data_IF_182526236237
#
_entry.id   IF_182526236237
#
_cell.length_a   1.000
_cell.length_b   1.000
_cell.length_c   1.000
_cell.angle_alpha   90.00
_cell.angle_beta   90.00
_cell.angle_gamma   90.00
#
_symmetry.space_group_name_H-M   'P 1'
#
loop_
_entity.id
_entity.type
_entity.pdbx_description
1 polymer ?
#
# COMPACT_ATOMS: atom_id res chain seq x y z
N UNK A 1 -13.94 11.73 5.29
CA UNK A 1 -12.86 11.62 4.32
C UNK A 1 -11.95 9.95 5.21
N UNK A 2 -12.38 8.95 4.57
CA UNK A 2 -11.57 7.76 5.53
C UNK A 2 -10.03 7.81 5.46
N UNK A 3 -9.62 7.62 7.13
CA UNK A 3 -8.66 7.81 7.73
C UNK A 3 -7.57 7.08 7.04
N UNK A 4 -7.65 5.81 6.45
CA UNK A 4 -6.74 5.24 5.69
C UNK A 4 -6.02 6.17 4.19
N UNK A 5 -7.60 6.53 3.45
CA UNK A 5 -7.26 7.37 2.26
C UNK A 5 -6.57 8.41 2.68
N UNK A 6 -6.19 9.30 3.80
CA UNK A 6 -5.87 10.30 4.02
C UNK A 6 -4.56 9.79 4.20
N UNK A 7 -4.09 8.56 4.83
CA UNK A 7 -2.87 7.99 5.10
C UNK A 7 -2.09 8.00 4.17
N UNK A 8 -2.79 7.33 3.15
CA UNK A 8 -2.14 6.99 1.62
C UNK A 8 -1.85 8.04 0.99
N UNK A 9 -2.88 9.06 1.19
CA UNK A 9 -2.93 10.55 0.23
C UNK A 9 -1.20 11.28 0.67
N UNK A 10 -0.84 11.25 2.40
CA UNK A 10 0.02 12.00 2.77
C UNK A 10 1.32 10.93 2.27
N UNK A 11 1.26 9.25 2.60
CA UNK A 11 2.69 8.93 1.69
C UNK A 11 2.69 9.24 0.15
N UNK A 12 1.96 9.40 -0.42
CA UNK A 12 1.91 9.88 -1.88
C UNK A 12 2.55 11.17 -1.93
N UNK A 13 2.17 11.85 -1.32
CA UNK A 13 2.39 13.25 -1.19
C UNK A 13 3.98 13.41 -0.47
N UNK A 14 4.10 12.26 0.01
CA UNK A 14 5.82 12.61 0.61
C UNK A 14 6.79 11.66 -0.10
N UNK A 15 6.24 10.82 -0.04
CA UNK A 15 7.46 9.46 -0.91
C UNK A 15 7.25 9.35 -3.09
N UNK A 16 5.97 9.72 -3.59
CA UNK A 16 6.36 9.68 -4.82
C UNK A 16 7.01 10.43 -5.32
N UNK A 17 7.47 10.00 -6.50
CA UNK A 17 8.84 10.53 -6.83
C UNK A 17 9.94 10.08 -6.63
N UNK A 18 10.24 9.82 -4.98
CA UNK A 18 11.66 9.43 -4.14
C UNK A 18 12.35 7.91 -5.10
N UNK A 19 13.77 8.59 -4.90
CA UNK A 19 14.05 7.64 -5.46
C UNK A 19 14.31 5.94 -4.09
N UNK A 20 14.56 5.20 -4.87
CA UNK A 20 14.71 3.68 -3.47
C UNK A 20 15.97 4.25 -2.85
N UNK A 21 17.03 4.99 -2.83
CA UNK A 21 17.96 5.51 -1.69
C UNK A 21 17.26 5.79 -0.47
N UNK A 22 16.72 7.26 -1.44
CA UNK A 22 15.63 8.29 -0.05
C UNK A 22 14.06 7.11 0.45
N UNK A 23 13.77 6.18 -0.02
CA UNK A 23 12.64 5.45 0.59
C UNK A 23 13.48 4.36 1.87
N UNK A 24 14.89 3.65 1.22
CA UNK A 24 15.68 3.13 2.46
C UNK A 24 16.29 4.24 3.49
N UNK A 25 16.24 5.20 3.09
CA UNK A 25 16.65 5.97 3.90
C UNK A 25 15.11 6.52 5.46
N UNK A 26 14.17 6.92 4.63
CA UNK A 26 13.29 7.06 5.44
C UNK A 26 12.41 6.00 6.40
N UNK A 27 12.07 4.74 5.56
CA UNK A 27 11.46 3.52 6.21
C UNK A 27 12.47 2.44 6.65
N UNK A 28 13.82 2.53 6.27
CA UNK A 28 14.57 1.30 6.45
C UNK A 28 14.70 -0.06 5.39
N UNK A 29 15.32 -0.98 5.77
CA UNK A 29 15.28 -2.46 5.21
C UNK A 29 14.16 -2.97 4.82
N UNK A 30 13.52 -3.07 3.36
CA UNK A 30 12.53 -3.41 3.18
C UNK A 30 12.30 -5.28 3.73
N UNK A 31 10.78 -5.68 3.38
CA UNK A 31 10.67 -7.04 3.95
C UNK A 31 11.73 -8.03 2.72
N UNK A 32 11.33 -9.41 3.38
CA UNK A 32 12.66 -10.07 2.49
C UNK A 32 11.98 -10.91 1.05
N UNK A 33 10.35 -10.48 1.43
CA UNK A 33 9.23 -10.33 0.24
C UNK A 33 9.51 -9.66 -0.63
N UNK A 34 10.49 -8.16 -0.62
CA UNK A 34 10.85 -7.73 -2.06
C UNK A 34 11.45 -7.72 -3.06
N UNK A 35 10.73 -7.08 -3.89
CA UNK A 35 12.05 -7.60 -5.12
C UNK A 35 12.54 -6.21 -5.87
N UNK A 36 13.10 -6.07 -6.80
CA UNK A 36 14.10 -5.45 -7.40
C UNK A 36 12.56 -3.74 -7.84
N UNK A 37 11.78 -4.59 -8.21
CA UNK A 37 10.24 -3.87 -8.66
C UNK A 37 9.63 -3.34 -7.89
N UNK A 38 9.37 -3.90 -6.36
CA UNK A 38 8.55 -3.84 -5.34
C UNK A 38 8.73 -3.69 -3.78
N UNK A 39 8.90 -2.89 -3.45
CA UNK A 39 9.41 -2.99 -1.66
C UNK A 39 8.32 -3.14 -0.62
N UNK A 40 8.07 -4.12 0.25
CA UNK A 40 7.03 -4.24 1.14
C UNK A 40 7.58 -3.60 1.93
N UNK A 41 6.97 -2.41 3.11
CA UNK A 41 7.22 -2.31 4.18
C UNK A 41 5.87 -2.66 5.34
N UNK A 42 6.08 -3.27 5.98
CA UNK A 42 4.98 -3.80 7.30
C UNK A 42 5.13 -3.21 8.24
N UNK A 43 3.90 -2.73 8.88
CA UNK A 43 3.53 -1.48 10.03
C UNK A 43 3.14 -2.40 11.25
N UNK A 44 3.40 -2.89 12.45
CA UNK A 44 2.47 -3.82 13.05
C UNK A 44 1.89 -2.97 14.23
N UNK A 45 1.03 -2.60 14.21
CA UNK A 45 0.06 -2.31 15.36
C UNK A 45 0.19 -2.94 16.90
N UNK A 46 0.34 -2.46 17.88
CA UNK A 46 -0.32 -3.56 18.90
C UNK A 46 -1.19 -4.06 18.85
N UNK A 47 -2.54 -3.58 17.93
CA UNK A 47 -3.77 -4.40 17.96
C UNK A 47 -3.56 -5.42 16.77
N UNK A 48 -4.61 -6.33 16.20
CA UNK A 48 -4.70 -7.61 15.49
C UNK A 48 -4.70 -7.21 13.72
N UNK A 49 -4.64 -5.89 13.59
CA UNK A 49 -4.80 -5.32 12.42
C UNK A 49 -2.94 -4.39 11.80
N UNK A 50 -2.67 -5.30 11.04
CA UNK A 50 -1.54 -5.05 10.32
C UNK A 50 -1.30 -4.12 9.12
N UNK A 51 -0.56 -2.60 8.89
CA UNK A 51 -0.73 -2.28 7.62
C UNK A 51 0.84 -2.63 6.70
N UNK A 52 0.36 -2.68 5.31
CA UNK A 52 1.73 -3.09 4.74
C UNK A 52 1.64 -2.44 3.86
N UNK A 53 2.65 -1.10 3.43
CA UNK A 53 2.95 -0.17 2.37
C UNK A 53 3.88 -1.36 1.80
N UNK A 54 2.99 -1.07 0.01
CA UNK A 54 3.98 -1.72 -1.02
C UNK A 54 4.63 -0.30 -2.03
N UNK A 55 6.03 -0.19 -1.98
CA UNK A 55 6.13 0.97 -3.43
C UNK A 55 6.64 0.49 -4.37
N UNK A 56 5.49 0.70 -5.19
CA UNK A 56 6.31 0.23 -6.96
C UNK A 56 7.50 0.91 -7.45
N UNK A 57 8.32 0.76 -8.08
CA UNK A 57 9.49 1.20 -8.94
C UNK A 57 9.65 0.79 -10.34
N UNK A 58 9.69 2.33 -10.55
CA UNK A 58 10.30 2.16 -12.07
C UNK A 58 11.61 2.58 -12.30
N UNK A 59 12.26 1.60 -12.99
CA UNK A 59 14.17 1.95 -12.77
C UNK A 59 14.50 2.21 -11.37
N UNK A 60 14.55 3.65 -10.74
CA UNK A 60 15.07 3.47 -9.24
C UNK A 60 14.07 4.64 -8.54
N UNK A 61 12.53 4.80 -9.22
CA UNK A 61 11.92 5.96 -9.06
C UNK A 61 10.57 5.42 -8.23
N UNK A 62 10.01 5.47 -7.58
CA UNK A 62 8.91 5.32 -6.79
C UNK A 62 7.34 5.94 -7.88
N UNK A 63 7.06 5.24 -8.66
CA UNK A 63 5.64 5.31 -9.79
C UNK A 63 4.09 4.88 -8.87
N UNK A 64 4.18 3.72 -7.67
CA UNK A 64 3.11 3.35 -7.22
C UNK A 64 2.74 3.32 -5.64
N UNK A 65 2.05 3.78 -5.06
CA UNK A 65 1.80 3.13 -3.42
C UNK A 65 0.64 2.85 -3.15
N UNK A 66 0.77 1.92 -2.73
CA UNK A 66 -0.66 0.86 -2.14
C UNK A 66 -0.48 0.00 -0.87
N UNK A 67 -1.49 0.38 -0.28
CA UNK A 67 -1.42 0.13 1.01
C UNK A 67 -2.74 -1.05 1.55
N UNK A 68 -2.37 -1.96 2.28
CA UNK A 68 -2.81 -3.13 2.45
C UNK A 68 -2.98 -3.79 3.65
N UNK A 69 -3.97 -3.43 4.22
CA UNK A 69 -4.57 -3.57 5.54
C UNK A 69 -4.64 -5.41 5.87
N UNK A 70 -4.10 -6.01 6.56
CA UNK A 70 -4.43 -7.31 7.20
C UNK A 70 -5.34 -7.16 8.52
N UNK A 71 -5.85 -8.34 8.65
CA UNK A 71 -6.75 -8.51 10.33
C UNK A 71 -6.93 -10.10 10.35
N UNK A 72 -6.27 -10.62 11.42
CA UNK A 72 -6.35 -11.67 11.82
C UNK A 72 -4.87 -12.62 10.55
N UNK A 73 -4.36 -12.40 9.70
CA UNK A 73 -3.31 -12.67 9.01
C UNK A 73 -4.36 -12.63 7.24
N UNK A 74 -5.35 -11.94 7.33
CA UNK A 74 -6.03 -12.55 6.04
C UNK A 74 -6.37 -10.46 5.33
N UNK A 75 -5.86 -10.74 4.49
CA UNK A 75 -6.49 -9.21 3.77
C UNK A 75 -7.86 -8.68 3.62
N UNK A 76 -7.89 -7.58 4.56
CA UNK A 76 -9.39 -6.89 4.40
C UNK A 76 -9.76 -5.67 3.61
N UNK A 77 -8.68 -4.96 3.67
CA UNK A 77 -8.59 -3.73 2.47
C UNK A 77 -7.39 -3.68 2.05
N UNK A 78 -7.48 -3.45 0.59
CA UNK A 78 -6.32 -2.83 -0.56
C UNK A 78 -7.19 -1.94 -0.71
N UNK A 79 -6.12 -0.82 -0.71
CA UNK A 79 -6.22 0.63 -1.26
C UNK A 79 -4.93 1.14 -2.21
N UNK A 80 -5.48 1.15 -3.73
CA UNK A 80 -4.49 1.62 -4.95
C UNK A 80 -4.71 3.12 -5.33
N UNK A 81 -3.16 3.41 -5.64
CA UNK A 81 -3.06 4.80 -6.02
C UNK A 81 -2.62 4.16 -7.57
N UNK A 82 -3.18 4.82 -8.71
CA UNK A 82 -2.65 5.26 -10.08
C UNK A 82 -2.51 6.32 -10.26
N UNK A 83 -0.78 6.54 -10.89
CA UNK A 83 -0.95 7.92 -11.04
C UNK A 83 -1.28 8.28 -12.83
N UNK A 84 -1.83 9.12 -12.92
CA UNK A 84 -1.89 9.66 -14.19
C UNK A 84 -3.62 9.27 -14.78
N UNK A 85 -4.54 8.70 -13.72
CA UNK A 85 -5.63 8.73 -13.98
C UNK A 85 -6.18 10.03 -12.16
N UNK A 86 -7.30 10.64 -12.95
CA UNK A 86 -7.95 11.39 -12.39
C UNK A 86 -8.45 10.65 -10.85
N UNK A 87 -7.80 11.30 -9.44
CA UNK A 87 -7.65 10.08 -8.21
C UNK A 87 -8.67 9.32 -8.03
N UNK A 88 -8.77 7.97 -8.86
CA UNK A 88 -9.76 7.16 -7.95
C UNK A 88 -9.20 6.19 -7.10
N UNK A 89 -9.39 6.36 -5.40
CA UNK A 89 -8.94 5.77 -5.05
C UNK A 89 -9.73 4.33 -5.00
N UNK A 90 -9.36 3.32 -5.42
CA UNK A 90 -9.93 1.84 -5.27
C UNK A 90 -9.94 1.60 -4.17
N UNK A 91 -11.03 1.46 -3.32
CA UNK A 91 -11.00 0.48 -2.25
C UNK A 91 -11.53 -0.72 -2.33
N UNK A 92 -10.63 -2.41 -2.28
CA UNK A 92 -11.05 -3.17 -2.21
C UNK A 92 -11.43 -3.85 -1.03
N UNK A 93 -12.24 -3.97 -0.71
CA UNK A 93 -12.93 -4.52 0.52
C UNK A 93 -12.80 -6.20 0.24
N UNK A 94 -12.03 -7.00 1.31
CA UNK A 94 -12.08 -8.58 0.54
C UNK A 94 -13.17 -9.65 1.96
N UNK A 95 -13.52 -8.57 2.46
CA UNK A 95 -14.00 -9.35 3.10
C UNK A 95 -15.70 -9.13 3.50
N UNK A 96 -16.13 -9.72 2.58
CA UNK A 96 -17.36 -10.31 2.61
C UNK A 96 -17.35 -11.89 2.20
N UNK A 97 -17.44 -12.93 3.01
CA UNK A 97 -17.91 -14.40 2.91
C UNK A 97 -19.69 -14.04 2.53
N UNK A 98 -19.94 -13.84 1.63
CA UNK A 98 -21.22 -13.91 1.22
C UNK A 98 -21.81 -13.48 -0.39
N UNK A 99 -21.03 -12.91 -1.15
CA UNK A 99 -22.13 -12.57 -2.05
C UNK A 99 -20.70 -12.60 -3.27
N UNK A 100 -20.55 -14.02 -4.15
CA UNK A 100 -20.04 -14.38 -5.70
C UNK A 100 -22.00 -14.29 -5.62
N UNK A 101 -22.46 -13.43 -6.59
CA UNK A 101 -23.18 -14.07 -7.52
C UNK A 101 -23.01 -13.87 -8.57
N UNK A 102 -22.58 -15.00 -8.74
CA UNK A 102 -22.36 -15.01 -10.94
C UNK A 102 -23.54 -15.00 -11.63
N UNK A 103 -23.31 -14.70 -12.40
CA UNK A 103 -24.38 -14.05 -13.05
C UNK A 103 -24.91 -12.74 -13.72
#
# INVERSE_FOLDING_TARGET
MDKQVQQLKKLINENLHRSKSQILSVFGKPSKKSDCEIWFYRKFYISFFNDEIAFLFEEDTVVDICITRYFLWKEVKSIYYFEGKNPEYKVVSLLIPGRYKRT
#
